data_IF_142702479045
#
_entry.id   IF_142702479045
#
_cell.length_a   1.000
_cell.length_b   1.000
_cell.length_c   1.000
_cell.angle_alpha   90.00
_cell.angle_beta   90.00
_cell.angle_gamma   90.00
#
_symmetry.space_group_name_H-M   'P 1'
#
loop_
_entity.id
_entity.type
_entity.pdbx_description
1 polymer ?
#
# COMPACT_ATOMS: atom_id res chain seq x y z
N UNK A 1 -67.18 -29.13 29.55
CA UNK A 1 -65.76 -29.26 28.72
C UNK A 1 -64.69 -30.34 28.65
N UNK A 2 -65.23 -31.39 28.14
CA UNK A 2 -64.15 -32.72 28.37
C UNK A 2 -62.94 -32.31 28.04
N UNK A 3 -61.73 -32.88 29.36
CA UNK A 3 -60.34 -33.00 29.18
C UNK A 3 -60.25 -33.73 28.32
N UNK A 4 -59.65 -33.66 27.24
CA UNK A 4 -58.80 -34.83 26.26
C UNK A 4 -57.69 -35.01 26.85
N UNK A 5 -57.35 -35.92 27.90
CA UNK A 5 -55.95 -36.37 28.28
C UNK A 5 -55.18 -36.63 26.72
N UNK A 6 -55.67 -37.07 25.62
CA UNK A 6 -54.67 -37.59 24.16
C UNK A 6 -54.66 -36.50 23.47
N UNK A 7 -54.92 -35.45 23.45
CA UNK A 7 -54.61 -34.38 22.60
C UNK A 7 -54.89 -32.74 23.36
N UNK A 8 -53.73 -32.18 24.22
CA UNK A 8 -54.13 -31.07 24.67
C UNK A 8 -53.61 -29.55 23.86
N UNK A 9 -54.30 -29.41 23.31
CA UNK A 9 -54.37 -28.63 22.17
C UNK A 9 -53.65 -26.81 22.53
N UNK A 10 -54.11 -26.69 24.10
CA UNK A 10 -53.39 -25.77 24.78
C UNK A 10 -52.02 -26.02 25.37
N UNK A 11 -51.21 -27.15 25.62
CA UNK A 11 -50.53 -27.79 25.77
C UNK A 11 -49.13 -27.32 24.81
N UNK A 12 -50.21 -28.20 23.11
CA UNK A 12 -48.93 -27.77 22.21
C UNK A 12 -48.86 -26.19 21.58
N UNK A 13 -50.01 -25.58 21.72
CA UNK A 13 -50.26 -24.32 21.71
C UNK A 13 -48.60 -23.52 22.11
N UNK A 14 -49.21 -23.90 23.58
CA UNK A 14 -47.92 -23.49 24.83
C UNK A 14 -46.49 -23.09 24.15
N UNK A 15 -46.36 -24.79 23.65
CA UNK A 15 -44.98 -25.15 23.84
C UNK A 15 -44.63 -24.06 22.42
N UNK A 16 -45.38 -24.68 21.40
CA UNK A 16 -44.79 -23.34 20.19
C UNK A 16 -44.28 -22.05 20.73
N UNK A 17 -44.75 -21.41 21.21
CA UNK A 17 -45.16 -20.06 21.63
C UNK A 17 -43.97 -20.01 22.79
N UNK A 18 -43.08 -21.12 23.37
CA UNK A 18 -41.94 -20.69 24.12
C UNK A 18 -41.02 -21.09 23.31
N UNK A 19 -41.18 -21.83 22.37
CA UNK A 19 -39.69 -22.39 21.07
C UNK A 19 -39.61 -21.24 20.54
N UNK A 20 -40.58 -20.38 20.23
CA UNK A 20 -40.16 -18.99 19.24
C UNK A 20 -39.75 -18.35 19.73
N UNK A 21 -40.34 -17.81 21.35
CA UNK A 21 -39.33 -16.97 22.17
C UNK A 21 -38.21 -17.16 22.43
N UNK A 22 -37.06 -18.76 22.86
CA UNK A 22 -36.48 -19.01 23.24
C UNK A 22 -35.41 -18.90 21.37
N UNK A 23 -36.01 -18.90 20.21
CA UNK A 23 -35.29 -18.72 19.36
C UNK A 23 -35.08 -16.84 19.13
N UNK A 24 -36.10 -16.24 19.75
CA UNK A 24 -35.90 -14.81 19.16
C UNK A 24 -34.72 -14.52 20.46
N UNK A 25 -34.65 -14.88 21.83
CA UNK A 25 -33.77 -15.06 22.87
C UNK A 25 -32.27 -14.81 22.20
N UNK A 26 -32.41 -16.05 21.51
CA UNK A 26 -31.01 -16.62 21.41
C UNK A 26 -30.42 -15.69 20.24
N UNK A 27 -31.18 -15.23 19.09
CA UNK A 27 -30.84 -14.62 17.74
C UNK A 27 -30.79 -12.75 18.50
N UNK A 28 -31.25 -12.29 19.51
CA UNK A 28 -31.23 -11.36 20.42
C UNK A 28 -29.68 -11.37 21.35
N UNK A 29 -29.41 -12.64 22.02
CA UNK A 29 -28.39 -12.41 22.27
C UNK A 29 -26.92 -12.64 21.20
N UNK A 30 -27.19 -13.10 20.52
CA UNK A 30 -26.35 -13.36 19.30
C UNK A 30 -25.98 -12.07 18.96
N UNK A 31 -26.61 -10.94 18.68
CA UNK A 31 -26.85 -9.48 17.95
C UNK A 31 -26.48 -8.69 18.92
N UNK A 32 -26.33 -8.93 20.24
CA UNK A 32 -26.05 -7.96 21.05
C UNK A 32 -24.94 -8.43 21.56
N UNK A 33 -23.99 -9.50 21.16
CA UNK A 33 -22.76 -10.44 21.65
C UNK A 33 -21.81 -9.80 20.86
N UNK A 34 -22.56 -9.87 19.16
CA UNK A 34 -21.58 -9.61 18.21
C UNK A 34 -21.59 -8.12 17.31
N UNK A 35 -22.31 -7.44 18.31
CA UNK A 35 -22.72 -5.87 17.86
C UNK A 35 -23.13 -5.80 16.67
N UNK A 36 -24.05 -7.06 16.29
CA UNK A 36 -24.23 -6.67 14.49
C UNK A 36 -25.72 -7.16 14.16
N UNK A 37 -26.32 -6.40 13.32
CA UNK A 37 -27.50 -6.78 13.02
C UNK A 37 -27.78 -7.87 12.31
N UNK A 38 -27.07 -7.91 11.51
CA UNK A 38 -26.92 -9.34 10.46
C UNK A 38 -25.69 -10.11 11.14
N UNK A 39 -25.75 -10.83 11.41
CA UNK A 39 -24.50 -11.84 11.38
C UNK A 39 -25.00 -13.05 10.61
N UNK A 40 -26.06 -14.12 9.84
CA UNK A 40 -25.78 -14.81 9.31
C UNK A 40 -26.63 -14.32 7.76
N UNK A 41 -26.47 -15.48 6.99
CA UNK A 41 -27.40 -15.17 5.61
C UNK A 41 -28.51 -15.17 5.46
N UNK A 42 -29.13 -16.11 6.30
CA UNK A 42 -30.42 -16.18 6.95
C UNK A 42 -30.95 -15.01 7.00
N UNK A 43 -30.35 -13.90 8.01
CA UNK A 43 -31.19 -12.64 8.32
C UNK A 43 -31.06 -11.94 7.55
N UNK A 44 -30.38 -11.42 6.50
CA UNK A 44 -30.33 -11.26 5.26
C UNK A 44 -29.36 -11.03 4.35
N UNK A 45 -29.31 -12.24 3.30
CA UNK A 45 -28.58 -12.40 2.24
C UNK A 45 -27.51 -11.56 1.32
N UNK A 46 -28.72 -10.31 1.15
CA UNK A 46 -28.44 -9.11 0.20
C UNK A 46 -27.68 -8.12 1.03
N UNK A 47 -27.78 -7.94 2.16
CA UNK A 47 -27.39 -7.09 3.59
C UNK A 47 -26.00 -7.51 3.45
N UNK A 48 -26.24 -8.94 3.96
CA UNK A 48 -24.67 -9.71 4.37
C UNK A 48 -23.58 -9.23 2.74
N UNK A 49 -24.53 -9.57 1.85
CA UNK A 49 -23.12 -9.19 0.46
C UNK A 49 -22.99 -8.26 0.19
N UNK A 50 -23.51 -7.49 0.44
CA UNK A 50 -23.01 -5.79 0.26
C UNK A 50 -22.29 -5.44 1.56
N UNK A 51 -22.47 -6.23 2.67
CA UNK A 51 -21.61 -5.68 3.79
C UNK A 51 -20.31 -6.02 3.72
N UNK A 52 -20.33 -8.17 2.84
CA UNK A 52 -18.74 -8.24 2.40
C UNK A 52 -17.91 -7.38 1.50
N UNK A 53 -19.01 -6.98 0.18
CA UNK A 53 -18.37 -6.31 -0.55
C UNK A 53 -17.49 -5.13 -0.08
N UNK A 54 -18.35 -4.33 0.96
CA UNK A 54 -17.73 -3.22 1.63
C UNK A 54 -16.54 -3.70 2.07
N UNK A 55 -16.93 -4.39 3.53
CA UNK A 55 -15.29 -4.89 3.90
C UNK A 55 -13.94 -5.37 3.36
N UNK A 56 -14.86 -5.80 1.23
CA UNK A 56 -13.17 -6.30 0.86
C UNK A 56 -12.86 -4.94 0.49
N UNK A 57 -13.43 -3.64 -0.43
CA UNK A 57 -13.29 -2.59 -0.31
C UNK A 57 -12.56 -1.88 0.67
N UNK A 58 -12.77 -2.03 2.01
CA UNK A 58 -11.85 -1.43 2.92
C UNK A 58 -10.47 -2.09 2.82
N UNK A 59 -10.60 -3.18 3.11
CA UNK A 59 -9.13 -3.99 2.90
C UNK A 59 -8.50 -3.57 2.05
N UNK A 60 -8.89 -3.12 0.65
CA UNK A 60 -8.33 -2.93 -0.21
C UNK A 60 -7.71 -1.70 -0.28
N UNK A 61 -8.22 -0.23 0.30
CA UNK A 61 -7.91 0.82 0.23
C UNK A 61 -7.10 0.80 1.71
N UNK A 62 -6.93 -0.17 2.30
CA UNK A 62 -5.96 -0.08 3.32
C UNK A 62 -4.89 -0.50 2.72
N UNK A 63 -5.13 -1.39 2.06
CA UNK A 63 -3.84 -2.24 1.28
C UNK A 63 -3.00 -0.91 0.23
N UNK A 64 -3.64 -0.14 -0.32
CA UNK A 64 -3.19 0.87 -1.23
C UNK A 64 -2.63 2.13 -0.43
N UNK A 65 -3.08 2.38 0.33
CA UNK A 65 -2.90 3.67 1.46
C UNK A 65 -1.28 2.77 1.93
N UNK A 66 -1.02 1.51 2.49
CA UNK A 66 0.35 0.90 2.75
C UNK A 66 1.63 1.20 1.13
N UNK A 67 0.57 1.19 0.45
CA UNK A 67 1.58 0.70 -0.72
C UNK A 67 1.97 2.15 -1.60
N UNK A 68 0.77 3.13 -1.30
CA UNK A 68 1.10 4.90 -1.29
C UNK A 68 2.44 5.08 -0.13
N UNK A 69 2.47 4.91 1.22
CA UNK A 69 3.66 4.77 2.31
C UNK A 69 4.63 4.89 1.66
N UNK A 70 4.56 3.54 0.96
CA UNK A 70 5.97 2.45 0.12
C UNK A 70 6.39 3.56 -0.77
N UNK A 71 5.39 3.81 -1.70
CA UNK A 71 5.70 5.19 -2.81
C UNK A 71 6.12 6.44 -1.76
N UNK A 72 5.91 6.63 -1.16
CA UNK A 72 6.62 8.10 -0.03
C UNK A 72 7.71 7.94 0.12
N UNK A 73 7.95 6.50 0.86
CA UNK A 73 9.62 5.89 1.17
C UNK A 73 10.52 5.80 0.14
N UNK A 74 10.28 5.49 -0.76
CA UNK A 74 10.96 5.34 -2.07
C UNK A 74 10.94 7.03 -2.72
N UNK A 75 10.48 7.75 -3.13
CA UNK A 75 10.57 8.97 -2.91
C UNK A 75 11.52 9.91 -2.10
N UNK A 76 11.34 9.90 -0.86
CA UNK A 76 12.40 10.45 0.21
C UNK A 76 13.63 9.65 -0.43
N UNK A 77 14.11 8.73 -0.51
CA UNK A 77 15.16 7.96 -0.73
C UNK A 77 15.66 8.33 -2.24
N UNK A 78 15.10 8.53 -2.73
CA UNK A 78 15.38 9.16 -3.58
C UNK A 78 15.80 10.90 -3.85
N UNK A 79 15.15 11.43 -3.14
CA UNK A 79 15.04 13.00 -2.89
C UNK A 79 16.73 13.13 -1.85
N UNK A 80 16.86 12.13 -0.72
CA UNK A 80 18.22 11.93 -0.57
C UNK A 80 19.77 11.95 -1.59
N UNK A 81 19.18 11.39 -2.01
CA UNK A 81 20.25 10.82 -3.07
C UNK A 81 20.45 11.77 -3.95
N UNK A 82 19.42 12.74 -4.97
CA UNK A 82 19.23 13.64 -5.39
C UNK A 82 20.07 15.16 -4.62
N UNK A 83 19.83 15.18 -3.32
CA UNK A 83 20.61 15.92 -2.50
C UNK A 83 22.34 16.15 -2.46
N UNK A 84 22.42 14.64 -2.48
CA UNK A 84 23.98 14.44 -2.07
C UNK A 84 25.05 15.09 -3.70
N UNK A 85 23.99 14.22 -4.91
CA UNK A 85 24.43 14.88 -6.02
C UNK A 85 24.40 15.96 -6.28
N UNK A 86 23.54 17.42 -5.45
CA UNK A 86 23.65 18.95 -5.78
C UNK A 86 24.66 18.98 -5.23
N UNK A 87 25.15 18.44 -3.66
CA UNK A 87 26.11 18.88 -3.07
C UNK A 87 27.21 18.67 -3.60
N UNK A 88 27.41 17.31 -4.45
CA UNK A 88 28.78 17.29 -5.28
C UNK A 88 28.64 18.14 -6.62
N UNK A 89 27.62 18.62 -7.53
CA UNK A 89 27.46 19.34 -8.28
C UNK A 89 28.05 20.89 -8.18
N UNK A 90 27.70 21.42 -7.26
CA UNK A 90 28.02 22.56 -6.42
C UNK A 90 29.49 22.89 -6.10
N UNK A 91 29.80 21.44 -5.19
CA UNK A 91 31.27 21.39 -5.44
C UNK A 91 32.44 21.19 -7.16
N UNK A 92 31.68 20.91 -7.97
CA UNK A 92 32.15 20.67 -8.91
C UNK A 92 32.65 22.16 -9.68
N UNK A 93 31.56 22.52 -9.12
CA UNK A 93 31.04 24.40 -9.84
C UNK A 93 31.78 25.12 -9.35
N UNK A 94 32.61 25.20 -8.00
CA UNK A 94 33.66 25.72 -6.88
C UNK A 94 34.80 25.69 -7.81
N UNK A 95 35.06 24.01 -7.81
CA UNK A 95 36.17 23.62 -8.84
C UNK A 95 36.90 24.29 -9.71
N UNK A 96 36.01 24.46 -11.03
CA UNK A 96 35.64 24.81 -11.91
C UNK A 96 35.98 26.40 -12.18
N UNK A 97 35.45 27.34 -11.29
CA UNK A 97 35.51 28.33 -10.77
C UNK A 97 37.01 28.79 -10.55
N UNK A 98 37.74 28.20 -9.57
CA UNK A 98 39.14 28.10 -8.90
C UNK A 98 39.87 27.71 -10.30
N UNK A 99 39.73 26.43 -11.03
CA UNK A 99 40.59 25.82 -12.21
C UNK A 99 40.42 27.15 -13.37
N UNK A 100 39.73 28.28 -13.72
CA UNK A 100 39.86 29.15 -14.11
C UNK A 100 40.70 30.08 -13.64
N UNK A 101 41.10 30.30 -12.43
CA UNK A 101 41.99 31.37 -12.05
C UNK A 101 43.57 31.28 -13.06
N UNK A 102 43.90 32.02 -13.71
CA UNK A 102 44.99 32.33 -14.43
C UNK A 102 46.44 32.39 -13.70
N UNK A 103 46.45 32.75 -12.63
CA UNK A 103 47.71 32.36 -11.50
C UNK A 103 47.83 30.74 -10.95
N UNK A 104 47.08 29.59 -11.64
CA UNK A 104 47.43 28.33 -11.24
C UNK A 104 48.59 28.05 -11.83
N UNK A 105 49.48 27.07 -11.19
CA UNK A 105 50.40 26.31 -11.93
C UNK A 105 49.80 24.97 -12.75
N UNK A 106 49.90 24.21 -13.96
CA UNK A 106 49.80 23.85 -14.31
C UNK A 106 49.56 22.34 -13.68
N UNK A 107 50.72 21.80 -12.24
CA UNK A 107 50.32 20.85 -11.46
C UNK A 107 49.15 21.37 -10.18
N UNK A 108 48.85 22.52 -10.05
CA UNK A 108 47.81 22.77 -9.13
C UNK A 108 46.48 22.79 -10.06
N UNK A 109 46.74 23.01 -11.31
CA UNK A 109 45.36 22.60 -12.08
C UNK A 109 44.81 21.03 -12.40
N UNK A 110 45.98 20.03 -12.11
CA UNK A 110 45.90 18.83 -12.24
C UNK A 110 45.44 18.37 -10.54
N UNK A 111 45.99 18.58 -10.01
CA UNK A 111 45.60 18.33 -8.65
C UNK A 111 43.74 18.86 -8.23
N UNK A 112 43.72 19.67 -9.08
CA UNK A 112 41.97 20.30 -8.90
C UNK A 112 41.21 19.07 -10.07
N UNK A 113 41.93 18.85 -11.15
CA UNK A 113 40.66 17.89 -11.97
C UNK A 113 40.96 16.35 -11.58
N UNK A 114 42.04 15.95 -10.52
CA UNK A 114 42.23 14.94 -9.72
C UNK A 114 40.74 14.81 -8.69
N UNK A 115 40.61 16.30 -8.32
CA UNK A 115 39.36 16.08 -6.97
C UNK A 115 38.38 16.20 -8.22
N UNK A 116 37.75 17.04 -9.66
CA UNK A 116 37.03 16.61 -9.77
C UNK A 116 36.27 15.53 -10.32
N UNK A 117 36.95 14.72 -10.72
CA UNK A 117 36.89 13.31 -10.93
C UNK A 117 36.77 12.35 -10.48
N UNK A 118 37.25 12.57 -8.67
CA UNK A 118 36.54 11.85 -7.37
C UNK A 118 35.14 12.47 -6.68
N UNK A 119 35.07 13.55 -7.54
CA UNK A 119 33.56 14.05 -7.38
C UNK A 119 32.29 13.37 -8.41
N UNK A 120 32.88 13.50 -9.45
CA UNK A 120 32.07 12.62 -10.57
C UNK A 120 31.78 11.43 -10.26
N UNK A 121 32.77 10.68 -9.82
CA UNK A 121 32.71 8.95 -9.53
C UNK A 121 31.96 8.94 -8.56
N UNK A 122 31.76 9.96 -7.50
CA UNK A 122 30.88 9.79 -6.78
C UNK A 122 29.88 10.15 -6.86
N UNK A 123 29.25 11.31 -7.45
CA UNK A 123 28.00 11.66 -7.97
C UNK A 123 27.51 9.78 -8.79
N UNK A 124 27.96 9.63 -9.76
CA UNK A 124 27.28 8.40 -10.36
C UNK A 124 27.46 7.02 -9.23
N UNK A 125 28.13 7.04 -8.63
CA UNK A 125 28.15 6.02 -7.40
C UNK A 125 26.96 6.14 -6.84
N UNK A 126 26.60 7.46 -6.42
CA UNK A 126 25.55 7.79 -5.49
C UNK A 126 24.51 7.37 -6.35
N UNK A 127 24.35 7.65 -8.08
CA UNK A 127 23.36 7.32 -8.15
C UNK A 127 23.36 5.89 -8.95
N UNK A 128 23.89 5.04 -8.75
CA UNK A 128 24.27 3.25 -8.73
C UNK A 128 23.57 3.07 -7.50
N UNK A 129 23.71 3.69 -6.57
CA UNK A 129 23.70 2.67 -4.84
C UNK A 129 22.52 3.51 -4.30
N UNK A 130 21.22 4.35 -5.10
CA UNK A 130 20.47 4.83 -4.58
C UNK A 130 19.11 3.90 -5.32
N UNK A 131 19.14 3.46 -4.15
CA UNK A 131 17.94 1.87 -3.99
C UNK A 131 17.04 2.07 -3.17
N UNK A 132 15.72 1.29 -3.28
CA UNK A 132 14.79 0.95 -2.34
C UNK A 132 13.98 -0.39 -2.70
N UNK A 133 13.99 -1.27 -1.75
CA UNK A 133 13.90 -2.89 -2.09
C UNK A 133 14.07 -3.03 -3.26
N UNK A 134 16.03 -3.04 -3.34
CA UNK A 134 16.47 -3.67 -4.76
C UNK A 134 16.09 -2.90 -5.92
N UNK A 135 15.33 -1.92 -5.84
CA UNK A 135 15.21 -0.67 -7.34
C UNK A 135 16.27 0.15 -7.04
N UNK A 136 16.66 0.31 -8.37
CA UNK A 136 17.80 1.87 -8.90
C UNK A 136 16.86 2.52 -8.62
N UNK A 137 16.73 3.91 -8.19
CA UNK A 137 15.61 5.30 -8.40
C UNK A 137 16.45 6.33 -9.21
N UNK A 138 17.87 6.16 -9.54
CA UNK A 138 18.71 7.26 -9.77
C UNK A 138 19.61 6.93 -10.96
N UNK A 139 19.27 5.57 -11.23
CA UNK A 139 20.42 4.78 -12.28
C UNK A 139 20.07 5.33 -13.77
N UNK A 140 18.92 6.11 -14.20
CA UNK A 140 18.12 6.30 -15.50
C UNK A 140 17.40 5.41 -16.06
N UNK A 141 17.35 3.99 -15.74
CA UNK A 141 16.50 2.70 -15.90
C UNK A 141 15.18 3.30 -14.97
N UNK A 142 13.77 4.18 -16.01
CA UNK A 142 12.93 4.61 -15.47
C UNK A 142 12.00 3.25 -15.66
N UNK A 143 12.52 2.71 -14.48
CA UNK A 143 11.47 1.39 -14.30
C UNK A 143 10.20 1.97 -13.27
N UNK A 144 8.37 1.47 -13.71
CA UNK A 144 7.81 1.87 -13.22
C UNK A 144 7.60 1.47 -12.24
N UNK A 145 7.81 2.16 -11.11
CA UNK A 145 7.51 0.95 -9.73
C UNK A 145 5.75 1.28 -9.85
N UNK A 146 5.31 0.04 -9.31
CA UNK A 146 3.76 -0.31 -9.72
C UNK A 146 3.60 0.18 -8.36
N UNK A 147 3.30 1.19 -7.84
CA UNK A 147 2.41 1.95 -7.02
C UNK A 147 1.24 0.91 -6.77
N UNK A 148 0.70 -0.48 -7.29
CA UNK A 148 -0.35 -1.22 -6.84
C UNK A 148 -1.75 -0.48 -7.87
N UNK A 149 -1.73 0.66 -8.07
CA UNK A 149 -2.97 0.86 -8.69
C UNK A 149 -3.33 0.46 -10.36
N UNK A 150 -2.36 -0.19 -11.03
CA UNK A 150 -2.57 -0.25 -12.37
C UNK A 150 -3.83 -1.38 -12.29
N UNK A 151 -4.85 -1.49 -13.06
CA UNK A 151 -5.39 -2.40 -13.69
C UNK A 151 -4.85 -3.69 -14.35
N UNK A 152 -4.62 -4.73 -13.53
CA UNK A 152 -4.47 -5.87 -13.87
C UNK A 152 -4.65 -6.10 -15.39
N UNK A 153 -5.85 -5.39 -16.09
CA UNK A 153 -6.11 -5.69 -17.86
C UNK A 153 -5.47 -5.28 -18.49
N UNK A 154 -4.47 -4.05 -18.58
CA UNK A 154 -3.72 -3.67 -19.52
C UNK A 154 -2.22 -4.17 -19.45
N UNK A 155 -1.95 -4.97 -18.83
CA UNK A 155 -0.62 -5.76 -19.35
C UNK A 155 -0.95 -7.10 -20.29
N UNK A 156 -1.95 -7.39 -20.06
CA UNK A 156 -2.33 -8.75 -20.76
C UNK A 156 -2.76 -8.55 -22.09
N UNK A 157 -2.82 -7.45 -23.28
CA UNK A 157 -3.06 -7.24 -24.65
C UNK A 157 -2.28 -7.04 -25.10
N UNK A 158 -1.08 -6.88 -24.55
CA UNK A 158 -0.01 -6.47 -25.63
C UNK A 158 0.64 -7.56 -25.23
N UNK A 159 0.69 -8.31 -25.46
CA UNK A 159 1.42 -10.15 -25.59
C UNK A 159 1.25 -10.61 -26.67
N UNK A 160 -0.28 -10.48 -27.57
CA UNK A 160 -0.47 -11.38 -28.36
C UNK A 160 -0.31 -10.91 -29.73
N UNK A 161 0.49 -9.68 -30.01
CA UNK A 161 0.44 -9.56 -31.25
C UNK A 161 2.24 -9.51 -31.65
N UNK A 162 2.68 -10.57 -31.97
CA UNK A 162 4.20 -10.74 -32.43
C UNK A 162 3.97 -12.03 -33.24
#
# INVERSE_FOLDING_TARGET
MGLRINNNQAAINAQRQLLGTSRRQVQGSERLASGLRINRAADDAAGLAIAERFRSQVRQFEQEARNLQYGVNAARTAEGGLQNQQEGVARLRELAVQASNGTLTDEQRNAINEEAQQIIEQIDNTGQQTEFNGLNLLNGDAQNVPLGTEDRKSTRLNSSHR
#
